data_IF_902861918432
#
_entry.id   IF_902861918432
#
_cell.length_a   1.000
_cell.length_b   1.000
_cell.length_c   1.000
_cell.angle_alpha   90.00
_cell.angle_beta   90.00
_cell.angle_gamma   90.00
#
_symmetry.space_group_name_H-M   'P 1'
#
loop_
_entity.id
_entity.type
_entity.pdbx_description
1 polymer ?
#
# COMPACT_ATOMS: atom_id res chain seq x y z
N UNK A 1 -14.39 4.92 -41.03
CA UNK A 1 -14.38 4.10 -39.57
C UNK A 1 -14.81 5.23 -38.69
N UNK A 2 -15.74 5.27 -37.99
CA UNK A 2 -16.02 6.21 -36.70
C UNK A 2 -14.99 5.90 -35.80
N UNK A 3 -14.54 6.89 -35.43
CA UNK A 3 -13.14 6.84 -34.14
C UNK A 3 -13.76 6.44 -33.01
N UNK A 4 -13.78 5.53 -32.14
CA UNK A 4 -14.05 4.94 -31.11
C UNK A 4 -14.28 6.32 -29.79
N UNK A 5 -15.39 6.72 -29.18
CA UNK A 5 -14.90 8.05 -28.52
C UNK A 5 -15.37 7.63 -27.14
N UNK A 6 -14.10 7.97 -25.96
CA UNK A 6 -14.25 7.62 -24.60
C UNK A 6 -14.70 8.98 -24.26
N UNK A 7 -15.00 8.39 -22.98
CA UNK A 7 -15.39 9.89 -21.85
C UNK A 7 -14.74 10.13 -21.13
N UNK A 8 -13.83 9.02 -20.47
CA UNK A 8 -11.99 9.27 -20.07
C UNK A 8 -11.15 8.54 -20.52
N UNK A 9 -10.02 8.87 -20.28
CA UNK A 9 -8.72 8.19 -20.70
C UNK A 9 -7.68 8.39 -19.99
N UNK A 10 -7.06 7.33 -19.50
CA UNK A 10 -5.92 6.88 -18.13
C UNK A 10 -4.55 6.52 -18.66
N UNK A 11 -3.33 7.44 -18.18
CA UNK A 11 -2.27 7.36 -18.60
C UNK A 11 -1.34 7.09 -18.03
N UNK A 12 -0.90 5.50 -18.48
CA UNK A 12 -0.16 4.93 -17.50
C UNK A 12 -1.25 3.75 -16.90
N UNK A 13 -1.06 1.83 -17.06
CA UNK A 13 -0.76 0.97 -16.82
C UNK A 13 -0.17 0.23 -15.29
N UNK A 14 0.13 1.16 -14.78
CA UNK A 14 0.27 0.51 -13.16
C UNK A 14 -0.80 0.70 -11.99
N UNK A 15 -0.11 0.08 -11.18
CA UNK A 15 -0.98 0.09 -10.20
C UNK A 15 -2.39 1.46 -10.43
N UNK A 16 -1.77 2.19 -9.75
CA UNK A 16 -2.32 3.06 -9.74
C UNK A 16 -3.31 3.91 -11.15
N UNK A 17 -3.02 3.84 -12.08
CA UNK A 17 -4.02 3.59 -13.18
C UNK A 17 -5.03 2.70 -13.21
N UNK A 18 -4.77 1.49 -13.12
CA UNK A 18 -5.41 0.48 -12.89
C UNK A 18 -6.56 0.59 -11.67
N UNK A 19 -6.13 0.81 -10.85
CA UNK A 19 -6.92 0.80 -9.16
C UNK A 19 -7.82 2.15 -9.81
N UNK A 20 -7.65 3.31 -10.32
CA UNK A 20 -8.42 4.22 -10.92
C UNK A 20 -9.24 3.38 -11.80
N UNK A 21 -8.79 3.12 -12.92
CA UNK A 21 -10.20 2.44 -13.97
C UNK A 21 -10.90 1.45 -13.38
N UNK A 22 -10.86 0.81 -12.56
CA UNK A 22 -11.13 -0.48 -12.08
C UNK A 22 -12.58 -0.14 -10.96
N UNK A 23 -12.00 1.27 -10.15
CA UNK A 23 -12.55 2.28 -9.32
C UNK A 23 -14.13 2.92 -10.14
N UNK A 24 -13.31 3.65 -11.22
CA UNK A 24 -14.10 4.56 -12.25
C UNK A 24 -15.77 3.37 -12.69
N UNK A 25 -14.95 2.09 -12.94
CA UNK A 25 -15.46 1.24 -14.02
C UNK A 25 -17.00 0.85 -12.96
N UNK A 26 -16.61 0.48 -11.49
CA UNK A 26 -17.11 0.00 -10.46
C UNK A 26 -18.53 1.65 -10.07
N UNK A 27 -18.31 2.09 -9.90
CA UNK A 27 -19.38 3.63 -9.57
C UNK A 27 -19.76 4.04 -10.69
N UNK A 28 -19.18 3.57 -11.92
CA UNK A 28 -20.29 4.18 -13.32
C UNK A 28 -20.04 3.00 -14.35
N UNK A 29 -20.76 2.13 -14.35
CA UNK A 29 -20.87 1.06 -15.31
C UNK A 29 -20.85 1.26 -16.78
N UNK A 30 -21.64 2.16 -16.98
CA UNK A 30 -21.85 3.04 -18.20
C UNK A 30 -20.58 4.03 -19.06
N UNK A 31 -19.61 4.00 -17.99
CA UNK A 31 -18.23 4.74 -18.82
C UNK A 31 -17.37 4.29 -19.41
N UNK A 32 -17.63 4.85 -20.85
CA UNK A 32 -16.12 4.20 -21.96
C UNK A 32 -15.42 4.87 -21.43
N UNK A 33 -14.18 3.89 -20.94
CA UNK A 33 -13.11 4.12 -20.55
C UNK A 33 -11.57 3.26 -21.47
N UNK A 34 -10.81 4.53 -21.60
CA UNK A 34 -9.30 3.92 -22.12
C UNK A 34 -8.24 3.84 -21.18
N UNK A 35 -7.45 3.13 -21.08
CA UNK A 35 -6.15 3.13 -20.57
C UNK A 35 -5.51 2.71 -21.81
N UNK A 36 -4.33 3.99 -21.52
CA UNK A 36 -2.79 3.79 -22.36
C UNK A 36 -1.66 3.46 -21.59
N UNK A 37 -0.98 2.67 -22.30
CA UNK A 37 -0.02 2.41 -21.86
C UNK A 37 1.25 2.36 -22.63
N UNK A 38 2.40 3.34 -22.41
CA UNK A 38 3.32 2.97 -23.19
C UNK A 38 4.20 2.03 -23.88
N UNK A 39 4.52 1.27 -22.78
CA UNK A 39 4.86 0.05 -22.53
C UNK A 39 4.36 -1.39 -23.28
N UNK A 40 5.02 -2.52 -23.57
CA UNK A 40 4.23 -3.44 -24.39
C UNK A 40 3.25 -4.66 -23.54
N UNK A 41 3.60 -4.30 -21.94
CA UNK A 41 2.59 -4.91 -21.33
C UNK A 41 2.77 -3.86 -20.02
N UNK A 42 1.47 -4.09 -19.09
CA UNK A 42 1.66 -3.27 -17.80
C UNK A 42 1.97 -3.57 -16.90
N UNK A 43 2.49 -2.38 -16.00
CA UNK A 43 3.13 -2.52 -14.92
C UNK A 43 4.73 -2.57 -14.70
N UNK A 44 5.35 -2.24 -16.15
CA UNK A 44 6.88 -2.81 -16.76
C UNK A 44 7.68 -1.50 -15.65
N UNK A 45 7.48 -0.62 -15.28
CA UNK A 45 8.09 0.34 -14.49
C UNK A 45 8.00 0.09 -12.69
N UNK A 46 7.66 1.17 -11.81
CA UNK A 46 7.77 1.39 -10.69
C UNK A 46 6.15 0.21 -9.83
N UNK A 47 5.32 -0.18 -10.44
CA UNK A 47 4.60 -1.47 -10.23
C UNK A 47 5.40 -2.94 -10.56
N UNK A 48 5.59 -3.33 -11.45
CA UNK A 48 6.89 -4.30 -11.31
C UNK A 48 7.84 -4.17 -10.17
N UNK A 49 8.43 -3.11 -10.32
CA UNK A 49 9.98 -2.97 -9.68
C UNK A 49 9.57 -2.49 -8.14
N UNK A 50 9.05 -2.93 -7.21
CA UNK A 50 9.23 -2.68 -5.97
C UNK A 50 9.09 -3.74 -5.11
N UNK A 51 9.15 -3.26 -3.92
CA UNK A 51 9.51 -4.14 -2.92
C UNK A 51 8.01 -5.64 -2.72
N UNK A 52 6.60 -5.22 -3.08
CA UNK A 52 5.79 -5.96 -2.73
C UNK A 52 5.51 -5.32 -1.36
N UNK A 53 6.07 -5.01 0.06
CA UNK A 53 5.85 -4.59 0.77
C UNK A 53 4.18 -3.95 1.21
N UNK A 54 2.98 -4.25 1.61
CA UNK A 54 2.03 -3.72 2.42
C UNK A 54 2.30 -3.23 3.79
N UNK A 55 2.46 -1.85 3.49
CA UNK A 55 3.38 -1.07 4.56
C UNK A 55 1.92 -1.06 5.61
N UNK A 56 2.55 -1.20 6.94
CA UNK A 56 1.96 -0.65 7.92
C UNK A 56 0.92 1.01 7.94
N UNK A 57 2.10 2.11 7.41
CA UNK A 57 2.10 3.25 7.64
C UNK A 57 2.30 3.86 8.75
N UNK A 58 3.27 3.13 9.54
CA UNK A 58 3.87 3.70 10.89
C UNK A 58 4.84 4.68 10.69
N UNK A 59 5.48 5.29 9.40
CA UNK A 59 6.58 6.24 9.17
C UNK A 59 6.00 7.19 8.69
N UNK A 60 4.85 7.71 8.67
CA UNK A 60 4.06 8.73 7.91
C UNK A 60 3.61 10.02 8.91
N UNK A 61 3.62 10.90 8.33
CA UNK A 61 3.49 12.10 9.28
C UNK A 61 1.89 12.34 9.12
N UNK A 62 1.44 11.94 10.89
CA UNK A 62 0.10 11.82 11.11
C UNK A 62 -1.06 12.90 10.34
N UNK A 63 -2.55 12.76 9.80
CA UNK A 63 -3.11 13.28 9.41
C UNK A 63 -2.20 13.61 7.53
N UNK A 64 -1.21 13.19 7.04
CA UNK A 64 -1.14 12.75 5.93
C UNK A 64 -1.79 12.41 5.49
N UNK A 65 -1.75 12.56 3.85
CA UNK A 65 -2.35 11.51 2.60
C UNK A 65 -1.76 10.42 3.17
N UNK A 66 -0.14 10.34 2.76
CA UNK A 66 -0.02 8.97 2.61
C UNK A 66 -0.44 8.23 3.98
N UNK A 67 -0.47 8.79 5.33
CA UNK A 67 -0.68 8.19 6.60
C UNK A 67 -2.34 7.44 6.27
N UNK A 68 -3.19 8.25 5.87
CA UNK A 68 -4.36 7.49 5.98
C UNK A 68 -4.81 6.77 4.53
N UNK A 69 -4.38 7.22 3.38
CA UNK A 69 -4.49 6.11 2.17
C UNK A 69 -3.36 4.80 2.51
N UNK A 70 -1.94 4.70 3.15
CA UNK A 70 -1.54 3.49 3.52
C UNK A 70 -2.74 2.62 4.20
N UNK A 71 -3.51 3.35 5.55
CA UNK A 71 -3.81 2.54 6.62
C UNK A 71 -5.28 1.57 5.84
N UNK A 72 -5.74 2.81 5.13
CA UNK A 72 -7.09 2.71 4.83
C UNK A 72 -6.85 1.75 3.41
N UNK A 73 -5.94 1.95 2.45
CA UNK A 73 -5.48 1.40 1.49
C UNK A 73 -5.10 -0.30 1.43
N UNK A 74 -4.14 -0.21 3.01
CA UNK A 74 -3.87 -2.02 3.52
C UNK A 74 -5.15 -2.61 3.89
N UNK A 75 -6.25 -1.90 4.46
CA UNK A 75 -7.45 -3.15 4.45
C UNK A 75 -8.22 -3.32 2.42
N UNK A 76 -8.21 -1.95 2.27
CA UNK A 76 -8.90 -2.82 1.02
C UNK A 76 -8.27 -3.74 -0.08
N UNK A 77 -6.71 -3.82 0.16
CA UNK A 77 -5.69 -4.14 -0.53
C UNK A 77 -6.17 -5.68 -0.15
N UNK A 78 -6.02 -5.82 0.84
CA UNK A 78 -6.33 -7.41 1.62
C UNK A 78 -7.61 -8.05 1.05
N UNK A 79 -8.54 -7.35 1.32
CA UNK A 79 -9.96 -7.83 0.86
C UNK A 79 -9.96 -7.89 -0.57
N UNK A 80 -9.55 -6.99 -1.39
CA UNK A 80 -9.29 -7.33 -2.78
C UNK A 80 -8.23 -8.58 -3.16
N UNK A 81 -7.39 -8.99 -2.61
CA UNK A 81 -6.28 -9.96 -2.39
C UNK A 81 -7.29 -11.34 -2.12
N UNK A 82 -7.74 -11.58 -1.10
CA UNK A 82 -9.06 -11.97 -0.63
C UNK A 82 -10.36 -12.62 -1.51
N UNK A 83 -10.69 -12.25 -2.13
CA UNK A 83 -11.64 -11.75 -2.94
C UNK A 83 -11.46 -12.50 -4.72
N UNK A 84 -10.06 -12.12 -4.94
CA UNK A 84 -9.62 -12.74 -5.89
C UNK A 84 -8.36 -13.68 -6.10
N UNK A 85 -8.71 -14.40 -4.64
CA UNK A 85 -7.60 -15.51 -4.55
C UNK A 85 -6.07 -14.89 -4.69
N UNK A 86 -5.50 -13.56 -4.51
CA UNK A 86 -4.20 -13.02 -4.68
C UNK A 86 -3.44 -13.59 -3.57
N UNK A 87 -2.74 -14.86 -3.98
CA UNK A 87 -1.52 -14.62 -2.43
C UNK A 87 -0.56 -13.23 -2.11
N UNK A 88 -0.86 -13.56 -0.64
CA UNK A 88 -0.31 -12.48 0.15
C UNK A 88 0.59 -12.91 1.36
N UNK A 89 1.26 -12.32 1.76
CA UNK A 89 1.77 -13.00 2.98
C UNK A 89 2.08 -11.99 4.02
N UNK A 90 1.42 -12.25 5.28
CA UNK A 90 0.93 -10.89 6.99
C UNK A 90 2.56 -11.62 7.59
N UNK A 91 3.65 -11.24 7.06
CA UNK A 91 4.78 -12.08 8.01
C UNK A 91 4.92 -10.98 9.07
N UNK A 92 4.68 -10.07 8.93
CA UNK A 92 5.00 -9.00 10.16
C UNK A 92 6.33 -8.08 9.79
N UNK A 93 6.49 -6.95 10.65
CA UNK A 93 7.85 -6.70 10.87
C UNK A 93 8.35 -6.03 11.81
N UNK A 94 9.58 -6.05 12.29
CA UNK A 94 10.34 -5.04 13.27
C UNK A 94 11.82 -4.35 13.20
N UNK A 95 11.01 -3.28 13.89
CA UNK A 95 11.69 -2.55 13.43
C UNK A 95 12.79 -2.27 14.37
N UNK A 96 14.04 -2.10 14.90
CA UNK A 96 15.22 -2.83 15.64
C UNK A 96 15.77 -1.36 16.49
N UNK A 97 16.14 -0.82 17.26
CA UNK A 97 16.91 0.11 17.82
C UNK A 97 18.29 -0.59 18.06
N UNK A 98 19.46 0.01 17.61
CA UNK A 98 20.99 -0.69 17.68
C UNK A 98 21.94 -0.02 18.43
N UNK A 99 21.51 0.82 19.14
CA UNK A 99 21.71 1.92 20.03
C UNK A 99 20.94 2.40 21.20
N UNK A 100 21.42 3.41 22.54
CA UNK A 100 20.42 3.64 23.35
C UNK A 100 19.86 5.28 22.45
N UNK A 101 20.13 5.66 21.68
CA UNK A 101 20.04 7.36 20.63
C UNK A 101 18.88 6.41 20.09
N UNK A 102 18.94 5.74 19.48
CA UNK A 102 17.29 5.00 18.64
C UNK A 102 16.49 4.95 19.69
N UNK A 103 16.56 4.54 20.58
CA UNK A 103 15.06 3.93 21.65
C UNK A 103 13.94 5.15 21.64
N UNK A 104 14.73 6.71 21.57
CA UNK A 104 13.82 7.48 21.94
C UNK A 104 13.04 7.29 20.32
N UNK A 105 13.85 6.93 19.14
CA UNK A 105 13.16 7.15 17.79
C UNK A 105 12.18 5.99 17.59
N UNK A 106 12.32 5.17 18.06
CA UNK A 106 11.27 4.00 18.23
C UNK A 106 10.02 4.82 18.86
N UNK A 107 10.11 4.92 20.19
CA UNK A 107 9.06 5.48 20.90
C UNK A 107 8.23 6.17 20.37
N UNK A 108 9.03 7.52 19.45
CA UNK A 108 8.61 8.73 18.67
C UNK A 108 7.60 7.52 17.61
N UNK A 109 8.36 6.46 16.76
CA UNK A 109 7.66 5.75 15.97
C UNK A 109 6.02 5.61 16.40
N UNK A 110 6.57 4.53 17.81
CA UNK A 110 5.46 4.20 18.12
C UNK A 110 4.08 4.69 18.58
N UNK A 111 4.70 6.30 19.09
CA UNK A 111 3.32 7.44 18.94
C UNK A 111 2.59 7.75 17.82
N UNK A 112 3.70 8.04 16.67
CA UNK A 112 2.96 8.19 15.33
C UNK A 112 2.23 6.90 14.92
N UNK A 113 2.70 5.81 14.86
CA UNK A 113 1.79 4.75 14.68
C UNK A 113 0.64 4.75 14.76
N UNK A 114 0.55 4.82 16.90
CA UNK A 114 -0.93 4.62 17.17
C UNK A 114 -1.77 6.11 16.40
N UNK A 115 -1.29 6.95 16.45
CA UNK A 115 -1.76 8.53 16.14
C UNK A 115 -2.35 8.23 14.19
N UNK A 116 -1.23 6.99 13.54
CA UNK A 116 -2.26 6.77 12.44
C UNK A 116 -3.64 5.46 12.18
N UNK A 117 -3.54 5.28 13.59
CA UNK A 117 -4.01 4.13 13.59
C UNK A 117 -3.48 2.24 13.05
N UNK A 118 -2.65 2.36 13.22
CA UNK A 118 -1.30 1.49 13.24
C UNK A 118 -2.03 -0.31 14.07
N UNK A 119 -2.76 -1.00 13.28
CA UNK A 119 -3.09 -1.95 14.16
C UNK A 119 -1.83 -3.16 14.81
N UNK A 120 -2.26 -3.71 15.56
CA UNK A 120 -1.05 -4.88 15.60
C UNK A 120 0.67 -4.27 16.06
N UNK A 121 0.53 -2.88 16.77
CA UNK A 121 1.98 -2.26 17.27
C UNK A 121 1.98 -2.71 18.47
N UNK A 122 3.15 -3.31 18.75
CA UNK A 122 3.42 -3.49 19.90
C UNK A 122 5.31 -3.05 20.17
N UNK A 123 5.62 -2.42 21.40
CA UNK A 123 6.55 -2.12 21.57
C UNK A 123 7.18 -3.72 22.47
N UNK A 124 8.48 -3.92 21.32
CA UNK A 124 9.13 -5.35 22.63
C UNK A 124 10.75 -5.08 22.83
N UNK A 125 10.84 -5.87 23.52
CA UNK A 125 12.37 -5.93 24.43
C UNK A 125 13.07 -6.63 23.50
N UNK A 126 14.47 -6.98 24.00
CA UNK A 126 15.34 -8.10 23.27
C UNK A 126 14.63 -9.87 23.22
N UNK A 127 14.33 -9.56 24.13
CA UNK A 127 13.88 -11.32 24.47
C UNK A 127 12.63 -11.85 23.60
N UNK A 128 11.72 -11.18 23.32
CA UNK A 128 10.88 -10.99 22.50
C UNK A 128 11.13 -10.90 21.44
N UNK A 129 12.04 -10.38 20.79
CA UNK A 129 12.98 -10.07 19.60
C UNK A 129 13.21 -11.64 19.08
N UNK A 130 14.25 -12.37 19.88
CA UNK A 130 15.10 -13.51 20.01
C UNK A 130 13.84 -14.69 19.40
N UNK A 131 13.04 -14.70 20.16
CA UNK A 131 11.87 -15.36 20.15
C UNK A 131 10.89 -15.53 18.61
N UNK A 132 10.75 -13.72 18.13
CA UNK A 132 10.75 -13.83 16.69
C UNK A 132 11.00 -13.83 15.56
N UNK A 133 12.49 -13.45 15.43
CA UNK A 133 13.76 -13.49 14.73
C UNK A 133 15.02 -14.23 15.86
N UNK A 134 15.15 -15.90 15.69
CA UNK A 134 16.14 -16.62 16.08
C UNK A 134 17.65 -16.62 15.30
#
# INVERSE_FOLDING_TARGET
MVKPTYDVAIIGAGIVGLATAMELLARHPALHLIVLEKEAAIARHQTGHNSGVIHSGIYYVPGSLKARLCVTGRAKLLAFCDAHAIPYDLCGKVIVATDAEELLRLDQLAERGRANGVLGLEMIGPERLRELEP
#
